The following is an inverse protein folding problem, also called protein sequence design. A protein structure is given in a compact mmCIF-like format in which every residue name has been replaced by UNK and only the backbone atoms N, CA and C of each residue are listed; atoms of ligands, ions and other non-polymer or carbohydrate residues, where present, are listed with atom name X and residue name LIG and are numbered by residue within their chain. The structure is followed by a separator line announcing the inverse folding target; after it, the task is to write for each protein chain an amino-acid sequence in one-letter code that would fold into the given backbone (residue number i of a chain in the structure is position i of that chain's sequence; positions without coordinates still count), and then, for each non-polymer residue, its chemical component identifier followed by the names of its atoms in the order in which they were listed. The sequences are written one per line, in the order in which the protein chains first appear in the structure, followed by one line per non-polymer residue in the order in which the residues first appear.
data_IF_907268804899
#
_entry.id   IF_907268804899
#
_cell.length_a   1.000
_cell.length_b   1.000
_cell.length_c   1.000
_cell.angle_alpha   90.00
_cell.angle_beta   90.00
_cell.angle_gamma   90.00
#
_symmetry.space_group_name_H-M   'P 1'
#
loop_
_entity.id
_entity.type
_entity.pdbx_description
1 polymer ?
#
# COMPACT_ATOMS: atom_id res chain seq x y z
N UNK A 1 41.46 -3.71 0.35
CA UNK A 1 40.37 -4.59 -0.29
C UNK A 1 38.94 -4.05 0.64
N UNK A 2 37.65 -3.16 -0.43
CA UNK A 2 36.85 -2.71 0.38
C UNK A 2 35.72 -3.72 0.07
N UNK A 3 35.36 -4.35 1.46
CA UNK A 3 34.28 -5.21 1.17
C UNK A 3 33.00 -4.90 0.37
N UNK A 4 32.30 -6.05 -0.43
CA UNK A 4 31.08 -5.92 -0.61
C UNK A 4 29.50 -5.35 0.21
N UNK A 5 29.32 -3.57 0.07
CA UNK A 5 28.31 -3.76 1.00
C UNK A 5 26.93 -4.76 0.43
N UNK A 6 26.92 -5.48 1.54
CA UNK A 6 25.69 -6.19 0.88
C UNK A 6 24.08 -5.32 1.03
N UNK A 7 24.10 -4.94 -0.09
CA UNK A 7 22.33 -4.29 -0.04
C UNK A 7 21.53 -5.21 0.51
N UNK A 8 21.34 -4.91 1.34
CA UNK A 8 19.80 -5.65 2.21
C UNK A 8 18.43 -4.90 1.51
N UNK A 9 17.84 -6.38 0.91
CA UNK A 9 16.60 -5.13 0.44
C UNK A 9 15.83 -6.21 1.00
N UNK A 10 14.45 -5.53 1.53
CA UNK A 10 13.98 -5.76 2.74
C UNK A 10 12.56 -5.50 1.48
N UNK A 11 11.69 -6.44 1.45
CA UNK A 11 10.08 -6.51 0.79
C UNK A 11 9.13 -6.79 1.73
N UNK A 12 7.59 -6.21 1.51
CA UNK A 12 6.45 -6.28 2.31
C UNK A 12 5.53 -6.10 1.25
N UNK A 13 4.71 -7.13 1.42
CA UNK A 13 3.32 -7.21 0.30
C UNK A 13 2.28 -6.52 1.37
N UNK A 14 0.89 -6.29 1.26
CA UNK A 14 -0.29 -6.08 1.69
C UNK A 14 -1.22 -5.77 1.00
N UNK A 15 -2.19 -6.53 1.17
CA UNK A 15 -3.12 -6.73 0.13
C UNK A 15 -4.23 -6.25 0.92
N UNK A 16 -5.63 -5.64 0.36
CA UNK A 16 -6.87 -4.99 0.92
C UNK A 16 -7.60 -5.62 -0.21
N UNK A 17 -9.25 -6.41 0.68
CA UNK A 17 -10.01 -6.46 -0.55
C UNK A 17 -11.57 -5.81 0.08
N UNK A 18 -12.78 -5.74 -0.70
CA UNK A 18 -13.58 -4.88 -0.81
C UNK A 18 -14.31 -4.59 -1.68
N UNK A 19 -15.51 -3.76 -1.72
CA UNK A 19 -16.07 -3.11 -2.68
C UNK A 19 -15.04 -1.83 -3.89
N UNK A 20 -15.58 -1.87 -5.02
CA UNK A 20 -14.73 -1.23 -6.27
C UNK A 20 -14.58 0.45 -5.30
N UNK A 21 -15.29 0.87 -5.17
CA UNK A 21 -15.93 2.29 -4.59
C UNK A 21 -14.69 2.14 -3.63
N UNK A 22 -14.64 1.77 -2.58
CA UNK A 22 -13.60 2.03 -1.44
C UNK A 22 -12.52 2.14 -1.76
N UNK A 23 -12.09 0.82 -2.69
CA UNK A 23 -10.86 0.76 -3.23
C UNK A 23 -10.65 2.08 -4.32
N UNK A 24 -11.20 2.76 -5.11
CA UNK A 24 -10.93 3.60 -5.18
C UNK A 24 -10.85 4.82 -4.84
N UNK A 25 -11.39 5.17 -3.65
CA UNK A 25 -11.03 6.19 -2.39
C UNK A 25 -9.65 6.27 -2.06
N UNK A 26 -9.46 4.50 -1.77
CA UNK A 26 -8.33 4.55 -1.13
C UNK A 26 -7.12 4.40 -1.17
N UNK A 27 -7.35 4.29 -2.93
CA UNK A 27 -6.27 3.90 -3.90
C UNK A 27 -5.67 5.89 -4.49
N UNK A 28 -7.11 6.95 -4.67
CA UNK A 28 -6.52 7.73 -4.56
C UNK A 28 -5.64 8.82 -3.57
N UNK A 29 -5.93 7.87 -2.34
CA UNK A 29 -5.16 8.73 -0.94
C UNK A 29 -3.76 7.84 -1.01
N UNK A 30 -3.28 7.07 -1.55
CA UNK A 30 -2.57 6.47 -1.67
C UNK A 30 -1.29 6.56 -2.94
N UNK A 31 -1.81 7.04 -3.99
CA UNK A 31 -1.61 7.23 -5.25
C UNK A 31 -0.34 8.24 -5.28
N UNK A 32 0.66 8.09 -5.84
CA UNK A 32 1.75 8.75 -6.10
C UNK A 32 3.25 9.05 -4.97
N UNK A 33 3.00 7.87 -4.14
CA UNK A 33 4.31 7.12 -2.84
C UNK A 33 5.21 6.79 -3.96
N UNK A 34 6.25 7.58 -3.67
CA UNK A 34 7.73 6.73 -4.40
C UNK A 34 8.39 5.71 -3.60
N UNK A 35 7.67 5.48 -2.40
CA UNK A 35 8.36 4.21 -1.78
C UNK A 35 7.65 2.38 -2.04
N UNK A 36 5.98 2.91 -3.24
CA UNK A 36 5.50 1.80 -2.93
C UNK A 36 4.73 1.51 -4.29
N UNK A 37 4.88 0.70 -4.56
CA UNK A 37 4.08 0.37 -5.94
C UNK A 37 3.12 0.01 -6.02
N UNK A 38 1.54 0.61 -6.36
CA UNK A 38 0.12 0.05 -6.08
C UNK A 38 -0.27 -0.28 -7.23
N UNK A 39 -1.07 -1.40 -7.30
CA UNK A 39 -1.80 -2.05 -8.10
C UNK A 39 -3.03 -2.50 -7.62
N UNK A 40 -4.32 -1.58 -8.64
CA UNK A 40 -5.82 -1.92 -8.02
C UNK A 40 -5.54 -3.33 -9.16
N UNK A 41 -6.79 -4.21 -8.12
CA UNK A 41 -6.97 -5.50 -8.66
C UNK A 41 -8.57 -5.35 -8.56
N UNK A 42 -9.04 -5.80 -9.91
CA UNK A 42 -10.63 -6.10 -9.82
C UNK A 42 -10.78 -7.20 -10.24
N UNK A 43 -11.51 -7.88 -9.37
CA UNK A 43 -12.25 -9.16 -9.55
C UNK A 43 -13.61 -9.28 -10.90
N UNK A 44 -12.92 -10.55 -12.01
CA UNK A 44 -14.06 -10.35 -12.98
C UNK A 44 -15.44 -10.12 -13.05
N UNK A 45 -16.24 -10.76 -11.29
CA UNK A 45 -17.17 -10.39 -11.38
C UNK A 45 -17.88 -9.28 -11.24
N UNK A 46 -16.89 -7.94 -10.74
CA UNK A 46 -17.17 -6.48 -10.81
C UNK A 46 -17.69 -6.47 -9.57
N UNK A 47 -17.96 -6.61 -8.38
CA UNK A 47 -18.65 -6.95 -7.04
C UNK A 47 -17.09 -6.36 -6.24
N UNK A 48 -16.21 -6.99 -6.03
CA UNK A 48 -15.05 -6.98 -5.60
C UNK A 48 -13.67 -6.90 -6.45
N UNK A 49 -13.33 -5.71 -5.55
CA UNK A 49 -11.56 -5.19 -5.65
C UNK A 49 -10.83 -5.03 -4.77
N UNK A 50 -9.53 -5.10 -5.30
CA UNK A 50 -8.48 -4.90 -4.05
C UNK A 50 -7.22 -4.14 -4.42
N UNK A 51 -6.93 -3.75 -3.35
CA UNK A 51 -5.70 -3.12 -3.60
C UNK A 51 -4.24 -4.29 -3.03
N UNK A 52 -3.00 -4.41 -3.86
CA UNK A 52 -2.14 -4.73 -3.88
C UNK A 52 -0.76 -3.86 -3.54
N UNK A 53 -0.14 -3.90 -2.59
CA UNK A 53 0.48 -2.40 -2.69
C UNK A 53 2.39 -3.07 -1.74
N UNK A 54 2.80 -3.10 -2.95
CA UNK A 54 4.57 -3.98 -2.80
C UNK A 54 4.96 -2.20 -1.97
N UNK A 55 5.81 -2.60 -0.82
CA UNK A 55 6.57 -1.35 -0.23
C UNK A 55 8.21 -2.20 -0.39
N UNK A 56 9.21 -0.81 -0.64
CA UNK A 56 10.79 -1.88 -0.36
C UNK A 56 11.41 -0.82 0.58
N UNK A 57 12.58 -1.26 0.68
CA UNK A 57 13.15 -0.63 1.79
C UNK A 57 14.75 -1.13 2.24
N UNK A 58 15.34 -0.65 2.12
CA UNK A 58 16.93 -0.60 3.32
C UNK A 58 17.16 -1.61 3.99
N UNK A 59 16.39 -1.63 5.05
CA UNK A 59 16.42 -1.94 6.38
C UNK A 59 14.67 -2.47 7.02
N UNK A 60 14.55 -3.45 7.94
CA UNK A 60 13.06 -3.71 8.63
C UNK A 60 12.79 -2.22 9.23
N UNK A 61 13.42 -1.58 9.81
CA UNK A 61 12.99 -0.28 10.25
C UNK A 61 12.49 0.86 9.69
N UNK A 62 13.17 0.65 8.36
CA UNK A 62 12.97 1.68 6.78
C UNK A 62 11.06 1.05 6.85
N UNK A 63 11.00 -0.25 6.29
CA UNK A 63 9.90 -0.32 5.69
C UNK A 63 8.93 -0.41 6.61
N UNK A 64 9.10 -0.77 7.97
CA UNK A 64 8.41 -0.37 8.98
C UNK A 64 7.89 1.02 9.04
N UNK A 65 8.78 2.27 8.78
CA UNK A 65 8.04 3.70 8.84
C UNK A 65 7.06 3.99 8.01
N UNK A 66 7.39 2.95 6.62
CA UNK A 66 6.65 3.14 5.09
C UNK A 66 5.42 2.93 5.74
N UNK A 67 5.55 1.81 6.41
CA UNK A 67 4.12 0.98 5.94
C UNK A 67 3.50 1.49 7.19
N UNK A 68 4.01 2.09 7.84
CA UNK A 68 3.06 2.64 9.48
C UNK A 68 2.37 4.43 8.74
N UNK A 69 3.21 4.68 7.64
CA UNK A 69 2.58 6.05 7.18
C UNK A 69 1.54 5.57 6.56
N UNK A 70 1.50 4.21 5.19
CA UNK A 70 0.75 4.12 4.20
C UNK A 70 -0.31 3.27 5.25
N UNK A 71 -0.51 2.87 6.34
CA UNK A 71 -1.52 2.40 7.21
C UNK A 71 -1.99 3.79 7.75
N UNK A 72 -1.73 4.90 7.93
CA UNK A 72 -2.22 5.95 8.56
C UNK A 72 -3.21 7.03 7.28
N UNK A 73 -2.34 6.94 6.42
CA UNK A 73 -3.49 7.75 5.16
C UNK A 73 -4.81 6.89 4.48
N UNK A 74 -4.23 5.26 4.60
CA UNK A 74 -5.76 4.40 4.25
C UNK A 74 -6.93 4.48 5.45
N UNK A 75 -6.19 4.39 6.21
CA UNK A 75 -7.05 4.70 7.99
C UNK A 75 -7.92 5.94 7.81
N UNK A 76 -6.68 7.34 7.68
CA UNK A 76 -8.09 8.38 7.35
C UNK A 76 -8.52 8.30 5.72
N UNK A 77 -8.76 7.87 4.84
CA UNK A 77 -9.17 7.79 3.64
C UNK A 77 -10.17 7.14 4.08
N UNK A 78 -9.80 5.61 4.65
CA UNK A 78 -10.93 4.97 5.28
C UNK A 78 -12.27 5.58 5.55
N UNK A 79 -12.05 6.44 6.93
CA UNK A 79 -12.52 6.85 7.93
C UNK A 79 -13.51 7.93 7.38
N UNK A 80 -12.76 8.92 6.52
CA UNK A 80 -13.74 9.82 5.55
C UNK A 80 -14.60 9.18 4.15
N UNK A 81 -14.54 7.90 3.52
CA UNK A 81 -15.21 7.16 2.77
C UNK A 81 -16.37 6.76 3.58
N UNK A 82 -16.21 6.05 4.77
CA UNK A 82 -17.44 5.66 5.37
C UNK A 82 -18.50 6.27 6.61
N UNK A 83 -17.74 8.13 6.78
CA UNK A 83 -18.51 9.08 7.00
C UNK A 83 -19.03 9.61 5.94
N UNK A 84 -18.83 9.15 4.54
CA UNK A 84 -19.94 9.72 3.24
C UNK A 84 -20.59 8.93 2.95
N UNK A 85 -20.71 7.52 2.94
CA UNK A 85 -21.30 6.28 2.86
C UNK A 85 -22.10 5.55 3.60
#
# INVERSE_FOLDING_TARGET
MRSPVTMVEVETEMVWTGNKVKAEALLSAIQGQDFADIELVTECDGGQAGLRILVNGDDLREVRKLVDSLLALLASAEAEYDSNN
#
